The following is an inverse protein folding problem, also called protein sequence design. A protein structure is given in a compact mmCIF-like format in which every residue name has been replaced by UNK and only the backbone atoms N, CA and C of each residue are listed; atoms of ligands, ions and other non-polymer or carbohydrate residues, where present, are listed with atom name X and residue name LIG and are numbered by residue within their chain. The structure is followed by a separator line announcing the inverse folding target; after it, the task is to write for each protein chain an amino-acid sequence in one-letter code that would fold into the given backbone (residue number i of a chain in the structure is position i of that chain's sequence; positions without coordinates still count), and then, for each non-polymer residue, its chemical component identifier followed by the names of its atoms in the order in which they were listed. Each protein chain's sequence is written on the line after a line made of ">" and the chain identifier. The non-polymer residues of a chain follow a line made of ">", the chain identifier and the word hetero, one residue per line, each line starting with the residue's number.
data_IF_615498552615
#
_entry.id   IF_615498552615
#
_cell.length_a   1.000
_cell.length_b   1.000
_cell.length_c   1.000
_cell.angle_alpha   90.00
_cell.angle_beta   90.00
_cell.angle_gamma   90.00
#
_symmetry.space_group_name_H-M   'P 1'
#
loop_
_entity.id
_entity.type
_entity.pdbx_description
1 polymer ?
#
# COMPACT_ATOMS: atom_id res chain seq x y z
N UNK A 1 -5.65 9.87 33.82
CA UNK A 1 -5.55 10.24 32.37
C UNK A 1 -4.21 9.48 31.72
N UNK A 2 -4.65 8.82 30.88
CA UNK A 2 -3.63 8.40 29.83
C UNK A 2 -3.85 7.04 29.16
N UNK A 3 -4.71 6.93 28.30
CA UNK A 3 -4.43 5.56 27.24
C UNK A 3 -4.30 6.18 25.58
N UNK A 4 -3.28 6.61 24.73
CA UNK A 4 -2.95 7.30 23.41
C UNK A 4 -2.72 6.35 22.72
N UNK A 5 -3.46 5.52 22.48
CA UNK A 5 -2.50 4.72 21.53
C UNK A 5 -3.30 4.57 20.32
N UNK A 6 -4.28 5.18 19.52
CA UNK A 6 -4.64 5.28 18.36
C UNK A 6 -4.14 6.87 17.84
N UNK A 7 -4.29 7.84 18.62
CA UNK A 7 -4.24 9.06 17.95
C UNK A 7 -2.80 9.47 18.05
N UNK A 8 -1.14 8.60 17.98
CA UNK A 8 -0.47 8.99 17.98
C UNK A 8 0.51 7.96 16.60
N UNK A 9 0.08 7.22 15.67
CA UNK A 9 -0.17 6.39 14.71
C UNK A 9 -0.90 6.91 13.41
N UNK A 10 0.17 7.23 12.57
CA UNK A 10 -0.63 7.44 11.31
C UNK A 10 0.10 6.34 10.31
N UNK A 11 -0.76 6.13 9.38
CA UNK A 11 0.42 5.75 7.81
C UNK A 11 -0.76 5.96 6.53
N UNK A 12 0.51 6.21 6.14
CA UNK A 12 -0.12 7.08 4.74
C UNK A 12 0.95 6.55 3.32
N UNK A 13 0.41 6.91 2.24
CA UNK A 13 1.47 6.82 0.98
C UNK A 13 2.11 7.76 0.41
N UNK A 14 2.98 7.95 -0.06
CA UNK A 14 3.48 9.12 -0.79
C UNK A 14 3.78 8.88 -2.26
N UNK A 15 4.13 9.82 -3.03
CA UNK A 15 4.33 9.62 -4.51
C UNK A 15 5.52 10.58 -4.18
N UNK A 16 6.92 9.88 -5.28
CA UNK A 16 8.27 11.30 -5.12
C UNK A 16 8.11 11.70 -4.17
N UNK A 17 7.89 11.73 -2.54
CA UNK A 17 8.01 12.43 -1.78
C UNK A 17 7.24 13.39 -1.27
N UNK A 18 6.13 13.41 -1.57
CA UNK A 18 4.79 14.13 -1.50
C UNK A 18 3.52 12.88 -0.56
N UNK A 19 2.77 13.36 0.57
CA UNK A 19 1.55 12.73 0.44
C UNK A 19 0.21 12.50 -0.43
N UNK A 20 -0.12 11.42 -0.39
CA UNK A 20 -1.27 11.15 -1.39
C UNK A 20 -2.29 11.19 -0.54
N UNK A 21 -3.35 11.93 -0.67
CA UNK A 21 -4.56 12.03 0.20
C UNK A 21 -5.85 11.50 -1.04
N UNK A 22 -5.07 11.48 -2.18
CA UNK A 22 -6.72 11.02 -3.23
C UNK A 22 -6.71 9.31 -3.53
N UNK A 23 -7.54 8.73 -3.82
CA UNK A 23 -7.07 7.12 -4.14
C UNK A 23 -7.07 6.24 -2.97
N UNK A 24 -6.47 6.55 -1.82
CA UNK A 24 -6.18 6.39 -0.73
C UNK A 24 -7.25 6.00 0.22
N UNK A 25 -7.16 4.86 0.63
CA UNK A 25 -8.24 4.40 1.64
C UNK A 25 -7.54 3.79 3.19
N UNK A 26 -7.60 4.43 4.09
CA UNK A 26 -7.30 4.25 5.48
C UNK A 26 -7.73 3.22 6.14
N UNK A 27 -7.35 2.27 6.36
CA UNK A 27 -7.85 0.81 7.12
C UNK A 27 -7.94 1.33 8.55
N UNK A 28 -8.74 0.59 9.21
CA UNK A 28 -8.68 1.00 10.78
C UNK A 28 -7.32 0.29 11.67
N UNK A 29 -7.50 0.68 12.57
CA UNK A 29 -6.18 -0.05 13.57
C UNK A 29 -6.83 -1.26 14.24
N UNK A 30 -6.36 -2.14 14.16
CA UNK A 30 -7.37 -3.21 14.13
C UNK A 30 -6.36 -4.34 15.82
N UNK A 31 -6.81 -4.81 16.64
CA UNK A 31 -6.20 -5.41 17.09
C UNK A 31 -6.03 -6.81 16.98
N UNK A 32 -4.51 -7.40 17.59
CA UNK A 32 -4.30 -8.81 17.06
C UNK A 32 -4.63 -9.88 18.16
N UNK A 33 -4.82 -11.35 17.99
CA UNK A 33 -4.65 -11.83 19.13
C UNK A 33 -3.80 -12.28 20.65
N UNK A 34 -1.99 -11.83 19.51
CA UNK A 34 -1.31 -11.51 20.32
C UNK A 34 -0.69 -10.37 21.32
N UNK A 35 -1.68 -9.56 21.32
CA UNK A 35 -1.43 -7.96 21.67
C UNK A 35 -1.07 -6.96 21.09
N UNK A 36 -0.62 -7.30 19.83
CA UNK A 36 0.06 -6.38 18.77
C UNK A 36 -0.94 -5.50 17.91
N UNK A 37 -0.89 -4.55 17.22
CA UNK A 37 -2.31 -3.86 16.37
C UNK A 37 -1.34 -4.10 14.69
N UNK A 38 -2.21 -4.02 14.37
CA UNK A 38 -2.27 -3.98 12.78
C UNK A 38 -2.92 -2.63 11.62
N UNK A 39 -2.25 -2.12 10.96
CA UNK A 39 -2.81 -0.84 10.61
C UNK A 39 -2.89 -1.01 8.83
N UNK A 40 -3.69 -0.73 7.96
CA UNK A 40 -3.45 -0.62 7.02
C UNK A 40 -4.09 0.49 6.39
N UNK A 41 -3.56 0.94 4.87
CA UNK A 41 -4.13 2.04 3.78
C UNK A 41 -3.52 1.28 2.41
N UNK A 42 -4.98 1.05 1.55
CA UNK A 42 -5.48 0.62 0.12
C UNK A 42 -4.46 1.69 -0.64
N UNK A 43 -4.21 1.89 -1.41
CA UNK A 43 -3.63 2.52 -2.69
C UNK A 43 -4.61 2.14 -4.41
N UNK A 44 -5.51 2.97 -4.68
CA UNK A 44 -6.16 2.49 -5.61
C UNK A 44 -5.80 3.10 -7.14
N UNK A 45 -4.76 2.88 -7.68
CA UNK A 45 -4.12 3.47 -8.90
C UNK A 45 -3.99 2.91 -10.34
N UNK A 46 -3.87 3.49 -11.43
CA UNK A 46 -3.25 2.35 -12.65
C UNK A 46 -2.01 2.04 -12.44
N UNK A 47 -1.98 0.96 -13.12
CA UNK A 47 -0.75 -0.01 -12.83
C UNK A 47 0.62 0.66 -12.88
N UNK A 48 0.56 1.75 -13.63
CA UNK A 48 1.85 2.35 -14.22
C UNK A 48 2.31 2.84 -12.88
N UNK A 49 4.07 2.85 -12.96
CA UNK A 49 4.67 3.43 -11.98
C UNK A 49 4.55 2.90 -11.16
N UNK A 50 4.55 1.90 -10.00
CA UNK A 50 4.08 1.60 -8.93
C UNK A 50 5.53 1.61 -7.92
N UNK A 51 7.07 1.80 -8.65
CA UNK A 51 7.70 2.00 -8.71
C UNK A 51 8.28 3.02 -7.12
N UNK A 52 7.68 4.82 -8.15
CA UNK A 52 7.75 6.07 -6.86
C UNK A 52 6.60 5.97 -5.96
N UNK A 53 5.77 4.91 -5.41
CA UNK A 53 5.39 4.69 -4.09
C UNK A 53 5.72 4.40 -2.91
N UNK A 54 5.77 5.17 -1.78
CA UNK A 54 6.27 4.79 -0.51
C UNK A 54 5.34 4.52 0.45
N UNK A 55 5.03 3.24 0.79
CA UNK A 55 4.73 3.58 1.92
C UNK A 55 5.29 3.72 3.74
N UNK A 56 4.22 4.70 4.31
CA UNK A 56 4.81 5.54 5.56
C UNK A 56 4.79 5.38 6.75
N UNK A 57 4.80 4.58 7.66
CA UNK A 57 4.36 4.31 9.41
C UNK A 57 5.26 5.66 9.94
N UNK A 58 4.56 6.71 10.88
CA UNK A 58 5.18 7.36 11.72
C UNK A 58 4.24 7.24 12.69
N UNK A 59 4.99 7.12 13.85
CA UNK A 59 4.74 7.09 15.42
C UNK A 59 5.27 8.61 16.30
N UNK A 60 4.14 8.91 16.86
CA UNK A 60 4.43 10.38 17.39
C UNK A 60 4.21 9.93 18.58
N UNK A 61 5.21 11.16 19.37
CA UNK A 61 4.82 11.41 21.03
C UNK A 61 5.83 9.68 22.00
N UNK A 62 6.69 8.71 21.14
CA UNK A 62 7.77 8.63 21.68
C UNK A 62 9.16 9.31 22.02
N UNK A 63 10.02 8.91 22.61
CA UNK A 63 11.17 10.52 23.00
C UNK A 63 11.51 11.01 21.59
N UNK A 64 11.53 10.95 20.77
CA UNK A 64 11.30 11.11 19.24
C UNK A 64 10.28 10.74 18.26
N UNK A 65 9.74 10.91 16.89
CA UNK A 65 8.95 10.52 16.26
C UNK A 65 9.98 9.49 15.47
N UNK A 66 8.88 8.24 15.42
CA UNK A 66 9.69 7.10 14.77
C UNK A 66 8.64 7.17 13.59
N UNK A 67 10.01 7.22 11.98
CA UNK A 67 9.35 6.78 10.74
C UNK A 67 9.99 5.92 10.38
N UNK A 68 8.88 4.94 9.62
CA UNK A 68 9.30 3.76 8.99
C UNK A 68 8.83 3.64 7.67
N UNK A 69 9.79 3.71 6.32
CA UNK A 69 9.76 3.57 5.36
C UNK A 69 9.67 2.00 5.02
N UNK A 70 7.92 1.44 4.56
CA UNK A 70 7.97 0.05 4.21
C UNK A 70 8.28 -0.14 3.35
N UNK A 71 9.37 -1.42 3.15
CA UNK A 71 9.89 -2.21 1.59
C UNK A 71 8.42 -3.22 1.22
N UNK A 72 8.91 -2.88 -0.48
CA UNK A 72 7.49 -3.44 -0.95
C UNK A 72 7.35 -4.63 -1.12
N UNK A 73 8.39 -5.70 -0.09
CA UNK A 73 8.05 -6.71 0.45
C UNK A 73 7.36 -6.66 1.42
N UNK A 74 6.77 -5.47 1.99
CA UNK A 74 5.59 -5.76 3.15
C UNK A 74 4.31 -4.87 2.82
N UNK A 75 4.36 -4.63 1.43
CA UNK A 75 3.32 -4.08 0.90
C UNK A 75 3.15 -5.20 0.14
N UNK A 76 1.44 -5.70 0.17
CA UNK A 76 1.03 -7.24 -0.07
C UNK A 76 0.22 -6.54 -1.32
N UNK A 77 0.18 -6.84 -2.95
CA UNK A 77 -1.05 -6.96 -3.87
C UNK A 77 -1.83 -7.69 -4.09
N UNK A 78 -3.10 -7.86 -4.27
CA UNK A 78 -4.15 -8.98 -4.41
C UNK A 78 -3.64 -9.19 -5.79
N UNK A 79 -2.48 -9.08 -6.36
CA UNK A 79 -2.74 -9.45 -8.09
C UNK A 79 -2.66 -11.01 -8.38
N UNK A 80 -3.71 -11.41 -9.04
CA UNK A 80 -3.91 -13.24 -9.21
C UNK A 80 -2.41 -13.56 -10.35
N UNK A 81 -2.17 -14.90 -9.33
CA UNK A 81 -0.81 -14.91 -10.40
C UNK A 81 -0.90 -15.52 -12.10
N UNK A 82 -0.62 -14.63 -13.00
CA UNK A 82 -0.82 -14.80 -14.36
C UNK A 82 0.12 -15.28 -14.67
N UNK A 83 1.19 -16.10 -14.51
CA UNK A 83 2.39 -16.54 -15.55
C UNK A 83 2.04 -15.99 -17.11
N UNK A 84 2.76 -15.15 -17.08
CA UNK A 84 3.04 -15.11 -18.78
C UNK A 84 5.11 -14.90 -18.61
N UNK A 85 4.85 -16.23 -18.89
CA UNK A 85 6.30 -16.55 -19.51
C UNK A 85 6.70 -15.80 -20.85
N UNK A 86 7.15 -14.84 -20.75
CA UNK A 86 7.68 -14.05 -22.12
C UNK A 86 8.77 -14.82 -23.18
N UNK A 87 8.37 -15.73 -24.09
CA UNK A 87 8.85 -16.20 -25.20
C UNK A 87 8.16 -15.82 -26.57
N UNK A 88 8.91 -15.28 -27.65
CA UNK A 88 8.26 -14.62 -28.52
C UNK A 88 7.92 -15.38 -29.48
N UNK A 89 6.50 -15.13 -29.96
CA UNK A 89 6.52 -14.80 -31.56
C UNK A 89 5.52 -14.02 -31.78
N UNK A 90 5.05 -13.42 -32.42
CA UNK A 90 3.77 -12.18 -33.38
C UNK A 90 2.35 -13.34 -33.69
N UNK A 91 1.41 -13.08 -33.87
CA UNK A 91 0.14 -13.17 -33.85
C UNK A 91 -0.37 -14.04 -33.17
N UNK A 92 -1.98 -13.48 -32.72
CA UNK A 92 -2.98 -14.45 -32.89
C UNK A 92 -3.89 -13.12 -31.79
N UNK A 93 -5.02 -12.73 -32.21
CA UNK A 93 -6.20 -11.75 -32.28
C UNK A 93 -6.13 -10.76 -31.01
N UNK A 94 -5.37 -9.87 -30.87
CA UNK A 94 -5.52 -8.15 -30.20
C UNK A 94 -7.22 -8.33 -30.39
N UNK A 95 -7.75 -9.16 -29.61
CA UNK A 95 -8.89 -8.50 -28.57
C UNK A 95 -9.06 -7.23 -28.30
N UNK A 96 -8.92 -6.33 -28.54
CA UNK A 96 -8.80 -5.08 -27.73
C UNK A 96 -9.91 -4.45 -27.38
N UNK A 97 -9.59 -4.76 -25.80
CA UNK A 97 -11.15 -4.29 -24.83
C UNK A 97 -10.66 -2.86 -24.76
N UNK A 98 -11.24 -2.20 -25.77
CA UNK A 98 -11.52 -1.21 -25.45
C UNK A 98 -11.12 -0.22 -24.16
N UNK A 99 -9.90 0.06 -24.14
CA UNK A 99 -9.91 1.41 -23.69
C UNK A 99 -10.49 1.08 -21.89
N UNK A 100 -10.34 0.64 -20.95
CA UNK A 100 -10.48 1.29 -19.74
C UNK A 100 -9.18 0.58 -18.86
N UNK A 101 -8.63 1.57 -18.31
CA UNK A 101 -6.93 1.55 -17.48
C UNK A 101 -7.77 0.46 -16.31
N UNK A 102 -7.07 -0.64 -16.11
CA UNK A 102 -7.41 -1.65 -15.03
C UNK A 102 -7.00 -0.80 -13.55
N UNK A 103 -7.50 -0.21 -12.82
CA UNK A 103 -7.19 0.13 -11.37
C UNK A 103 -6.94 -0.93 -10.78
N UNK A 104 -5.63 -0.79 -10.14
CA UNK A 104 -4.91 -1.72 -8.99
C UNK A 104 -5.10 -1.32 -7.48
N UNK A 105 -5.29 -2.53 -6.56
CA UNK A 105 -5.10 -1.93 -5.41
C UNK A 105 -3.64 -2.23 -4.51
N UNK A 106 -3.28 -1.65 -4.36
CA UNK A 106 -1.63 -1.73 -3.12
C UNK A 106 -2.18 -1.34 -1.67
N UNK A 107 -1.84 -2.50 -1.01
CA UNK A 107 -2.38 -2.60 0.46
C UNK A 107 -1.04 -2.74 1.00
N UNK A 108 -0.42 -1.35 1.63
CA UNK A 108 0.41 -1.02 2.71
C UNK A 108 0.21 -1.98 3.89
N UNK A 109 0.49 -2.34 4.81
CA UNK A 109 -0.22 -2.94 6.20
C UNK A 109 1.65 -3.40 7.19
N UNK A 110 1.61 -2.50 8.49
CA UNK A 110 2.53 -2.95 9.55
C UNK A 110 1.63 -3.32 10.57
N UNK A 111 2.42 -3.84 11.52
CA UNK A 111 2.23 -4.62 12.70
C UNK A 111 3.00 -4.08 13.87
N UNK A 112 2.38 -3.87 14.64
CA UNK A 112 3.43 -3.08 15.93
C UNK A 112 2.78 -3.59 17.42
#
# INVERSE_FOLDING_TARGET
>A
MSCFYPNRVMMFWRKDGEELHEDVDKGEILPNHDGSFQISADLQLPSDDWGKYDCVFHLSGVKEDIVTKLDKREIKTNYGKTSMRSDEREDLTVTKYRGRKCKRHKLCSFVF
#
